data_IF_568611016424
#
_entry.id   IF_568611016424
#
_cell.length_a   1.000
_cell.length_b   1.000
_cell.length_c   1.000
_cell.angle_alpha   90.00
_cell.angle_beta   90.00
_cell.angle_gamma   90.00
#
_symmetry.space_group_name_H-M   'P 1'
#
loop_
_entity.id
_entity.type
_entity.pdbx_description
1 polymer ?
#
# COMPACT_ATOMS: atom_id res chain seq x y z
N UNK A 1 -61.08 -79.84 -2.63
CA UNK A 1 -60.24 -79.19 -2.41
C UNK A 1 -61.36 -78.18 -1.15
N UNK A 2 -62.10 -78.45 0.27
CA UNK A 2 -62.88 -77.72 0.39
C UNK A 2 -62.38 -75.88 0.54
N UNK A 3 -62.56 -74.99 0.40
CA UNK A 3 -62.15 -73.72 0.24
C UNK A 3 -62.26 -73.03 1.85
N UNK A 4 -61.84 -72.90 2.55
CA UNK A 4 -62.65 -72.68 3.66
C UNK A 4 -63.21 -71.51 3.73
N UNK A 5 -64.27 -70.74 3.84
CA UNK A 5 -64.72 -69.45 3.53
C UNK A 5 -63.94 -68.34 3.99
N UNK A 6 -63.85 -68.67 5.85
CA UNK A 6 -63.61 -67.73 6.80
C UNK A 6 -61.62 -67.47 7.06
N UNK A 7 -61.24 -67.50 5.85
CA UNK A 7 -60.00 -67.22 6.02
C UNK A 7 -59.98 -65.49 5.78
N UNK A 8 -59.82 -65.16 6.57
CA UNK A 8 -59.86 -63.22 7.05
C UNK A 8 -58.31 -63.24 6.58
N UNK A 9 -58.40 -62.35 5.04
CA UNK A 9 -56.90 -61.64 4.86
C UNK A 9 -56.60 -60.55 5.52
N UNK A 10 -55.91 -59.99 6.45
CA UNK A 10 -54.99 -59.21 7.68
C UNK A 10 -54.43 -58.52 6.72
N UNK A 11 -54.65 -57.67 6.23
CA UNK A 11 -53.99 -57.25 5.39
C UNK A 11 -53.65 -56.06 5.67
N UNK A 12 -52.73 -55.18 5.50
CA UNK A 12 -52.12 -53.96 6.16
C UNK A 12 -53.08 -52.95 4.98
N UNK A 13 -54.04 -52.22 4.83
CA UNK A 13 -54.72 -50.93 4.43
C UNK A 13 -54.54 -49.87 5.11
N UNK A 14 -54.75 -48.50 4.58
CA UNK A 14 -54.96 -47.56 4.87
C UNK A 14 -55.93 -47.00 5.56
N UNK A 15 -56.15 -46.10 6.79
CA UNK A 15 -57.23 -45.85 7.32
C UNK A 15 -58.47 -45.34 6.38
N UNK A 16 -59.56 -46.06 6.82
CA UNK A 16 -61.15 -45.67 5.67
C UNK A 16 -61.15 -43.84 5.28
N UNK A 17 -60.44 -43.38 5.67
CA UNK A 17 -60.31 -41.91 6.04
C UNK A 17 -59.03 -41.58 5.21
N UNK A 18 -58.13 -42.43 4.54
CA UNK A 18 -56.76 -41.87 4.01
C UNK A 18 -55.96 -41.30 5.20
N UNK A 19 -54.36 -41.29 4.39
CA UNK A 19 -53.37 -40.23 5.57
C UNK A 19 -53.56 -38.56 5.45
N UNK A 20 -53.04 -38.25 6.26
CA UNK A 20 -53.36 -36.47 6.87
C UNK A 20 -52.74 -36.27 5.46
N UNK A 21 -52.87 -35.01 4.72
CA UNK A 21 -51.77 -34.62 3.32
C UNK A 21 -50.56 -33.90 3.61
N UNK A 22 -49.89 -34.57 3.37
CA UNK A 22 -48.13 -33.85 4.00
C UNK A 22 -48.09 -33.01 2.79
N UNK A 23 -47.10 -31.64 3.37
CA UNK A 23 -46.25 -30.91 2.48
C UNK A 23 -45.11 -31.60 2.03
N UNK A 24 -45.01 -31.42 0.68
CA UNK A 24 -44.21 -32.10 -0.09
C UNK A 24 -43.39 -31.15 -0.75
N UNK A 25 -43.89 -29.78 -0.12
CA UNK A 25 -43.45 -28.28 -1.18
C UNK A 25 -41.99 -27.46 -0.10
N UNK A 26 -41.46 -27.21 -0.70
CA UNK A 26 -39.80 -26.85 -0.15
C UNK A 26 -39.95 -25.48 0.43
N UNK A 27 -39.86 -25.57 1.86
CA UNK A 27 -39.89 -24.61 2.40
C UNK A 27 -38.13 -23.05 2.85
N UNK A 28 -38.46 -22.24 1.83
CA UNK A 28 -37.45 -21.13 1.76
C UNK A 28 -37.68 -20.47 2.79
N UNK A 29 -36.97 -20.32 3.73
CA UNK A 29 -37.07 -19.04 4.42
C UNK A 29 -36.80 -17.94 3.70
N UNK A 30 -37.21 -16.48 4.03
CA UNK A 30 -37.13 -15.56 3.10
C UNK A 30 -35.54 -15.02 4.05
N UNK A 31 -34.80 -14.32 2.84
CA UNK A 31 -33.96 -13.65 2.97
C UNK A 31 -33.78 -12.94 4.42
N UNK A 32 -33.31 -12.69 5.46
CA UNK A 32 -33.48 -11.96 6.73
C UNK A 32 -33.21 -10.40 6.83
N UNK A 33 -32.13 -10.36 5.51
CA UNK A 33 -32.15 -8.96 5.32
C UNK A 33 -32.43 -8.45 3.61
N UNK A 34 -32.81 -6.74 3.16
CA UNK A 34 -33.54 -6.35 2.32
C UNK A 34 -31.74 -6.28 1.96
N UNK A 35 -30.99 -6.45 0.38
CA UNK A 35 -30.33 -5.96 -0.37
C UNK A 35 -29.63 -4.47 -0.27
N UNK A 36 -30.96 -4.09 0.11
CA UNK A 36 -30.99 -1.88 0.13
C UNK A 36 -30.63 -1.89 1.55
N UNK A 37 -31.23 -2.96 2.93
CA UNK A 37 -30.44 -2.75 3.37
C UNK A 37 -29.35 -2.42 3.93
N UNK A 38 -28.21 -4.19 3.56
CA UNK A 38 -27.02 -4.29 3.33
C UNK A 38 -25.78 -2.84 2.66
N UNK A 39 -27.13 -2.42 1.66
CA UNK A 39 -26.00 -1.68 0.73
C UNK A 39 -26.23 0.07 1.68
N UNK A 40 -27.11 0.01 2.04
CA UNK A 40 -27.09 1.38 2.96
C UNK A 40 -26.31 1.48 4.30
N UNK A 41 -26.16 0.17 4.62
CA UNK A 41 -24.96 0.09 6.26
C UNK A 41 -23.38 0.14 5.50
N UNK A 42 -23.69 -0.40 4.81
CA UNK A 42 -22.12 -0.55 3.59
C UNK A 42 -21.88 1.09 3.32
N UNK A 43 -22.38 1.61 2.71
CA UNK A 43 -22.21 3.07 2.29
C UNK A 43 -22.17 4.08 3.43
N UNK A 44 -22.79 3.73 4.51
CA UNK A 44 -22.45 4.70 5.65
C UNK A 44 -21.39 4.05 6.72
N UNK A 45 -20.99 3.09 6.44
CA UNK A 45 -19.81 2.27 7.62
C UNK A 45 -18.60 2.97 6.43
N UNK A 46 -18.70 3.21 5.31
CA UNK A 46 -17.41 3.48 4.28
C UNK A 46 -17.39 5.17 4.65
N UNK A 47 -18.42 5.95 4.54
CA UNK A 47 -18.13 7.25 4.50
C UNK A 47 -17.71 7.61 5.64
N UNK A 48 -18.25 7.20 7.17
CA UNK A 48 -17.69 7.39 8.26
C UNK A 48 -16.05 7.19 8.31
N UNK A 49 -15.81 6.10 7.54
CA UNK A 49 -14.21 5.57 7.46
C UNK A 49 -13.38 6.43 6.50
N UNK A 50 -14.26 7.58 5.48
CA UNK A 50 -13.27 8.45 4.81
C UNK A 50 -13.17 9.24 5.81
N UNK A 51 -14.41 10.25 6.28
CA UNK A 51 -14.31 11.09 7.36
C UNK A 51 -12.90 11.03 8.49
N UNK A 52 -13.00 9.83 9.15
CA UNK A 52 -11.60 9.85 9.39
C UNK A 52 -10.15 9.53 9.01
N UNK A 53 -10.28 8.86 7.65
CA UNK A 53 -9.25 8.98 7.32
C UNK A 53 -8.81 10.61 6.28
N UNK A 54 -9.91 11.06 6.73
CA UNK A 54 -9.76 12.92 6.08
C UNK A 54 -8.87 13.65 7.40
N UNK A 55 -9.11 13.40 8.70
CA UNK A 55 -9.00 14.01 10.00
C UNK A 55 -7.46 13.46 10.24
N UNK A 56 -7.43 12.36 9.68
CA UNK A 56 -5.69 11.81 10.06
C UNK A 56 -4.88 12.10 9.17
N UNK A 57 -5.45 12.14 7.55
CA UNK A 57 -4.72 12.67 6.41
C UNK A 57 -3.89 14.69 7.08
N UNK A 58 -4.53 15.66 7.61
CA UNK A 58 -4.57 16.66 8.20
C UNK A 58 -3.79 16.81 8.90
N UNK A 59 -3.87 15.44 9.89
CA UNK A 59 -2.70 15.60 11.18
C UNK A 59 -1.35 15.13 10.70
N UNK A 60 -1.33 14.16 9.09
CA UNK A 60 -0.26 13.07 8.85
C UNK A 60 0.62 14.61 8.44
N UNK A 61 -0.20 15.22 7.19
CA UNK A 61 0.63 16.86 6.82
C UNK A 61 1.02 17.38 7.21
N UNK A 62 0.67 17.93 8.89
CA UNK A 62 0.84 18.66 10.26
C UNK A 62 1.81 18.53 10.51
N UNK A 63 2.54 17.23 10.42
CA UNK A 63 3.18 16.62 11.26
C UNK A 63 4.60 16.81 9.80
N UNK A 64 4.43 16.26 8.98
CA UNK A 64 4.90 16.63 7.77
C UNK A 64 5.21 17.88 7.51
N UNK A 65 4.95 18.63 7.16
CA UNK A 65 5.42 20.21 7.40
C UNK A 65 6.28 20.55 8.47
N UNK A 66 5.77 20.20 10.08
CA UNK A 66 6.69 20.18 10.96
C UNK A 66 7.77 19.75 10.90
N UNK A 67 8.36 18.60 10.26
CA UNK A 67 9.65 17.73 10.26
C UNK A 67 9.93 18.75 8.72
N UNK A 68 9.27 19.05 7.57
CA UNK A 68 10.07 19.84 7.06
C UNK A 68 10.41 21.46 7.38
N UNK A 69 10.05 21.75 8.21
CA UNK A 69 10.48 23.36 8.91
C UNK A 69 11.58 23.03 9.56
N UNK A 70 11.50 21.52 10.72
CA UNK A 70 12.55 21.72 11.05
C UNK A 70 13.98 21.30 10.69
N UNK A 71 13.81 20.18 9.20
CA UNK A 71 15.03 19.90 8.52
C UNK A 71 15.70 20.97 7.20
N UNK A 72 14.86 22.34 6.91
CA UNK A 72 14.84 23.26 6.29
C UNK A 72 15.72 24.28 7.44
N UNK A 73 15.89 24.30 8.91
CA UNK A 73 16.80 25.33 9.46
C UNK A 73 17.47 25.10 10.23
N UNK A 74 17.94 23.49 9.59
CA UNK A 74 19.31 22.73 10.32
C UNK A 74 19.94 22.54 8.76
N UNK A 75 19.09 22.96 7.54
CA UNK A 75 19.94 22.70 5.99
C UNK A 75 20.99 23.49 5.99
N UNK A 76 21.22 25.02 6.57
CA UNK A 76 22.16 25.70 6.31
C UNK A 76 23.56 25.33 6.85
N UNK A 77 23.25 24.95 7.89
CA UNK A 77 24.74 24.56 8.55
C UNK A 77 25.01 23.14 8.12
N UNK A 78 23.76 21.90 7.84
CA UNK A 78 25.11 21.06 7.47
C UNK A 78 25.37 21.46 5.71
N UNK A 79 25.04 21.94 5.14
CA UNK A 79 25.50 22.51 3.97
C UNK A 79 26.70 23.50 4.20
N UNK A 80 26.90 23.65 5.21
CA UNK A 80 27.89 24.83 4.73
C UNK A 80 29.06 23.46 5.53
N UNK A 81 28.82 23.01 6.38
CA UNK A 81 29.71 21.84 7.02
C UNK A 81 30.67 21.06 5.60
N UNK A 82 29.47 20.81 4.77
CA UNK A 82 29.68 19.99 3.21
C UNK A 82 30.37 20.55 2.60
N UNK A 83 30.14 21.85 2.53
CA UNK A 83 31.10 22.82 1.38
C UNK A 83 32.66 23.00 1.85
N UNK A 84 32.62 23.49 2.84
CA UNK A 84 33.94 23.11 3.80
C UNK A 84 34.32 21.49 3.72
N UNK A 85 34.10 20.68 3.86
CA UNK A 85 34.56 19.56 3.68
C UNK A 85 34.77 19.19 2.00
N UNK A 86 33.32 19.47 1.43
CA UNK A 86 33.80 19.47 -0.46
C UNK A 86 35.28 20.40 -0.83
N UNK A 87 35.48 21.36 -0.19
CA UNK A 87 36.59 22.09 -1.12
C UNK A 87 37.82 21.63 -0.27
N UNK A 88 37.71 21.22 0.59
CA UNK A 88 39.13 20.41 1.52
C UNK A 88 39.59 19.43 0.33
N UNK A 89 38.57 18.38 0.36
CA UNK A 89 38.74 17.39 -0.49
C UNK A 89 38.96 17.61 -2.20
N UNK A 90 38.26 18.60 -2.73
CA UNK A 90 38.84 18.95 -3.77
C UNK A 90 40.53 19.80 -4.04
N UNK A 91 40.77 20.26 -2.72
CA UNK A 91 42.50 20.49 -2.74
C UNK A 91 43.15 19.61 -2.87
N UNK A 92 43.23 18.26 -2.06
CA UNK A 92 43.89 17.13 -2.28
C UNK A 92 43.51 16.78 -3.72
N UNK A 93 42.56 16.59 -4.29
CA UNK A 93 42.70 15.96 -5.02
C UNK A 93 42.91 16.60 -7.06
N UNK A 94 43.35 17.92 -6.63
CA UNK A 94 44.19 19.18 -7.08
C UNK A 94 45.52 18.62 -6.77
N UNK A 95 46.13 18.84 -5.78
CA UNK A 95 47.29 18.80 -5.68
C UNK A 95 48.29 17.18 -6.00
N UNK A 96 47.01 15.84 -6.31
CA UNK A 96 47.46 14.86 -6.62
C UNK A 96 47.49 14.95 -8.44
N UNK A 97 46.05 15.38 -8.62
CA UNK A 97 46.09 15.52 -10.76
C UNK A 97 47.88 16.18 -11.02
N UNK A 98 47.89 17.50 -9.94
CA UNK A 98 49.39 17.93 -10.33
C UNK A 98 50.49 17.59 -10.18
N UNK A 99 50.60 16.21 -8.45
CA UNK A 99 51.92 15.05 -8.55
C UNK A 99 51.58 14.16 -9.95
N UNK A 100 50.44 13.62 -10.54
CA UNK A 100 50.75 12.86 -11.52
C UNK A 100 50.41 12.97 -12.78
N UNK A 101 49.87 13.96 -13.05
CA UNK A 101 50.04 15.02 -14.63
C UNK A 101 50.86 15.49 -14.81
N UNK A 102 52.19 16.08 -14.14
CA UNK A 102 53.22 16.56 -14.44
C UNK A 102 53.84 16.39 -15.87
N UNK A 103 53.98 15.25 -16.23
CA UNK A 103 54.71 14.86 -17.57
C UNK A 103 53.70 15.24 -18.70
N UNK A 104 52.53 14.68 -18.70
CA UNK A 104 51.48 15.26 -19.69
C UNK A 104 51.73 16.22 -20.71
N UNK A 105 51.86 16.69 -21.38
CA UNK A 105 51.92 17.29 -22.69
C UNK A 105 50.33 18.25 -22.42
N UNK A 106 50.47 19.45 -22.60
CA UNK A 106 48.60 19.94 -22.52
C UNK A 106 47.66 19.88 -21.68
N UNK A 107 48.44 19.13 -20.45
CA UNK A 107 47.07 18.42 -19.27
C UNK A 107 46.79 20.09 -18.58
N UNK A 108 45.87 20.49 -18.17
CA UNK A 108 45.54 22.06 -17.71
C UNK A 108 44.78 21.15 -16.23
N UNK A 109 45.29 21.38 -14.97
CA UNK A 109 45.05 21.06 -13.97
C UNK A 109 43.50 21.69 -13.61
N UNK A 110 42.53 20.79 -12.93
CA UNK A 110 41.10 21.24 -12.63
C UNK A 110 40.74 22.63 -13.99
N UNK A 111 41.01 21.68 -14.76
CA UNK A 111 39.96 22.08 -16.52
C UNK A 111 38.62 21.35 -16.28
N UNK A 112 37.78 22.96 -16.13
CA UNK A 112 36.74 22.65 -16.43
C UNK A 112 36.07 21.40 -17.75
N UNK A 113 35.30 20.17 -17.66
CA UNK A 113 35.10 19.10 -18.74
C UNK A 113 33.56 20.04 -19.31
N UNK A 114 33.16 20.24 -18.25
CA UNK A 114 31.74 20.85 -19.05
C UNK A 114 32.13 22.35 -19.80
N UNK A 115 31.14 22.68 -21.03
CA UNK A 115 31.45 23.75 -21.82
C UNK A 115 31.07 25.10 -20.73
N UNK A 116 29.98 25.00 -20.24
CA UNK A 116 29.49 25.55 -19.11
C UNK A 116 30.46 26.92 -18.41
N UNK A 117 29.92 27.92 -17.90
CA UNK A 117 31.24 28.83 -17.07
C UNK A 117 30.34 28.24 -15.69
N UNK A 118 29.57 28.11 -14.85
CA UNK A 118 28.28 27.15 -14.41
C UNK A 118 29.34 26.21 -13.23
N UNK A 119 29.42 26.64 -12.27
CA UNK A 119 30.32 25.14 -11.25
C UNK A 119 28.98 24.00 -11.17
N UNK A 120 29.71 22.63 -11.31
CA UNK A 120 29.17 21.57 -11.00
C UNK A 120 29.56 20.87 -10.53
N UNK A 121 28.68 19.71 -9.75
CA UNK A 121 29.51 19.11 -8.71
C UNK A 121 30.19 18.12 -9.11
N UNK A 122 31.59 17.50 -8.97
CA UNK A 122 31.82 16.37 -9.51
C UNK A 122 30.88 15.25 -9.75
N UNK A 123 31.16 14.50 -10.85
CA UNK A 123 30.19 13.35 -11.08
C UNK A 123 30.93 12.03 -9.82
N UNK A 124 32.08 12.32 -9.11
CA UNK A 124 32.97 11.06 -8.67
C UNK A 124 31.94 10.64 -7.62
N UNK A 125 31.82 9.49 -7.57
CA UNK A 125 30.98 8.66 -6.10
C UNK A 125 31.93 7.91 -5.79
N UNK A 126 33.28 8.25 -5.58
CA UNK A 126 34.21 7.56 -4.56
C UNK A 126 33.85 8.07 -3.32
N UNK A 127 33.61 7.07 -2.37
CA UNK A 127 34.08 7.11 -0.76
C UNK A 127 35.53 7.45 -0.41
N UNK A 128 35.03 8.73 0.07
CA UNK A 128 36.56 9.11 0.88
C UNK A 128 37.58 8.38 1.05
#
# INVERSE_FOLDING_TARGET
MATNPNFARNQDMPPKGGYTPFDVRRKLPKARMSGAFMFGAVSLMTMYGYYQIGQTNIERRKVRRETRERRAHILPFLQAEEDVRYNLAVAVYEDEERRIMKDVPGWEVNKNVYNHKEWMPAFDNRPW
#
